data_IF_234962387923
#
_entry.id   IF_234962387923
#
_cell.length_a   1.000
_cell.length_b   1.000
_cell.length_c   1.000
_cell.angle_alpha   90.00
_cell.angle_beta   90.00
_cell.angle_gamma   90.00
#
_symmetry.space_group_name_H-M   'P 1'
#
loop_
_entity.id
_entity.type
_entity.pdbx_description
1 polymer ?
#
# COMPACT_ATOMS: atom_id res chain seq x y z
N UNK A 1 -5.15 -5.18 25.07
CA UNK A 1 -4.04 -5.20 24.90
C UNK A 1 -2.57 -4.47 24.94
N UNK A 2 -1.56 -4.63 25.08
CA UNK A 2 -0.31 -3.54 24.70
C UNK A 2 0.37 -3.85 23.40
N UNK A 3 -0.09 -3.10 22.18
CA UNK A 3 1.09 -3.31 21.36
C UNK A 3 2.36 -3.43 21.38
N UNK A 4 3.51 -3.84 21.06
CA UNK A 4 4.63 -3.39 21.29
C UNK A 4 5.13 -3.03 19.78
N UNK A 5 4.99 -1.44 19.15
CA UNK A 5 6.19 -1.26 17.79
C UNK A 5 7.79 -1.07 18.30
N UNK A 6 7.90 -1.85 17.50
CA UNK A 6 9.81 -1.53 17.33
C UNK A 6 9.60 -0.65 15.90
N UNK A 7 10.74 0.13 16.25
CA UNK A 7 11.72 0.25 14.95
C UNK A 7 12.24 -0.52 14.45
N UNK A 8 11.59 -1.03 12.95
CA UNK A 8 12.82 -1.95 12.45
C UNK A 8 13.75 -1.12 11.76
N UNK A 9 13.65 -0.38 11.14
CA UNK A 9 14.82 0.28 10.31
C UNK A 9 14.36 2.27 10.39
N UNK A 10 15.13 2.76 10.63
CA UNK A 10 15.18 3.96 10.71
C UNK A 10 15.69 4.62 9.30
N UNK A 11 15.07 4.49 8.77
CA UNK A 11 15.14 4.85 7.09
C UNK A 11 15.26 6.45 6.89
N UNK A 12 14.51 7.11 7.75
CA UNK A 12 14.44 8.98 7.32
C UNK A 12 13.63 8.92 6.13
N UNK A 13 12.96 8.02 5.32
CA UNK A 13 12.24 7.89 4.22
C UNK A 13 11.44 9.33 4.56
N UNK A 14 11.54 10.40 3.42
CA UNK A 14 10.76 11.85 2.54
C UNK A 14 8.66 11.05 2.65
N UNK A 15 8.88 9.79 1.75
CA UNK A 15 7.82 9.74 1.70
C UNK A 15 7.42 7.95 1.64
N UNK A 16 7.86 7.14 2.84
CA UNK A 16 8.09 5.64 2.74
C UNK A 16 6.55 5.28 2.41
N UNK A 17 6.49 3.94 1.52
CA UNK A 17 5.41 3.07 0.71
C UNK A 17 5.19 2.14 0.56
N UNK A 18 4.19 2.00 0.23
CA UNK A 18 3.88 0.28 -0.70
C UNK A 18 4.60 -0.73 -0.13
N UNK A 19 4.27 -1.14 0.75
CA UNK A 19 4.90 -2.27 1.66
C UNK A 19 4.37 -3.76 1.36
N UNK A 20 5.23 -4.49 0.80
CA UNK A 20 5.02 -5.57 0.07
C UNK A 20 6.24 -7.14 0.84
N UNK A 21 5.46 -7.63 1.62
CA UNK A 21 6.08 -8.99 1.78
C UNK A 21 6.33 -10.26 1.28
N UNK A 22 7.63 -10.68 0.95
CA UNK A 22 8.19 -11.79 0.35
C UNK A 22 8.37 -13.12 1.29
N UNK A 23 7.51 -13.59 0.87
CA UNK A 23 6.86 -14.74 2.34
C UNK A 23 8.16 -15.82 1.38
N UNK A 24 8.68 -16.44 0.55
CA UNK A 24 9.67 -17.21 0.07
C UNK A 24 10.90 -16.88 0.55
N UNK A 25 11.43 -15.58 0.30
CA UNK A 25 12.65 -15.27 0.57
C UNK A 25 12.58 -14.33 2.02
N UNK A 26 11.47 -14.06 3.03
CA UNK A 26 11.21 -13.76 4.19
C UNK A 26 11.76 -12.28 4.10
N UNK A 27 11.94 -11.26 3.33
CA UNK A 27 12.35 -9.63 2.77
C UNK A 27 10.97 -8.98 3.06
N UNK A 28 11.11 -7.86 2.61
CA UNK A 28 9.77 -6.68 2.68
C UNK A 28 10.78 -6.10 1.65
N UNK A 29 9.48 -5.61 0.61
CA UNK A 29 10.15 -4.87 -0.23
C UNK A 29 9.11 -3.57 0.28
N UNK A 30 9.86 -2.24 -0.13
CA UNK A 30 8.96 -1.28 -0.14
C UNK A 30 9.23 0.11 -0.74
N UNK A 31 9.10 1.23 -1.06
CA UNK A 31 9.40 2.33 -1.87
C UNK A 31 9.48 3.24 -0.82
N UNK A 32 10.44 4.37 -0.98
CA UNK A 32 10.40 6.03 -0.86
C UNK A 32 9.94 6.65 -2.43
N UNK A 33 8.63 6.66 -2.42
CA UNK A 33 8.21 7.74 -3.47
C UNK A 33 8.48 8.67 -4.06
N UNK A 34 8.70 9.32 -3.18
CA UNK A 34 9.48 11.18 -3.96
C UNK A 34 11.25 10.86 -3.70
N UNK A 35 11.84 10.47 -3.37
CA UNK A 35 13.23 9.96 -3.87
C UNK A 35 13.18 9.02 -4.70
N UNK A 36 12.16 8.44 -5.05
CA UNK A 36 12.36 7.59 -6.71
C UNK A 36 13.09 5.82 -6.25
N UNK A 37 13.09 5.88 -5.02
CA UNK A 37 13.91 4.54 -4.35
C UNK A 37 12.93 3.21 -3.75
N UNK A 38 13.47 1.85 -4.55
CA UNK A 38 12.76 0.85 -4.12
C UNK A 38 13.73 0.46 -2.82
N UNK A 39 13.39 0.09 -2.07
CA UNK A 39 13.85 -0.96 -0.45
C UNK A 39 13.67 -2.44 -0.30
N UNK A 40 14.89 -3.07 -0.52
CA UNK A 40 14.40 -4.37 -0.05
C UNK A 40 15.19 -4.76 1.32
N UNK A 41 14.52 -4.68 2.07
CA UNK A 41 14.61 -4.92 3.74
C UNK A 41 14.92 -6.25 4.14
N UNK A 42 16.29 -6.95 4.75
CA UNK A 42 16.07 -8.27 5.23
C UNK A 42 16.15 -8.00 6.77
N UNK A 43 14.95 -8.83 7.36
CA UNK A 43 14.42 -8.93 8.80
C UNK A 43 15.46 -9.70 9.41
N UNK A 44 16.09 -10.29 8.84
CA UNK A 44 16.79 -11.16 9.89
C UNK A 44 18.36 -10.99 10.21
N UNK A 45 18.84 -10.00 9.24
CA UNK A 45 20.66 -9.40 9.53
C UNK A 45 20.08 -7.81 9.44
N UNK A 46 18.69 -7.40 9.55
CA UNK A 46 18.69 -5.90 9.59
C UNK A 46 19.21 -5.46 8.70
N UNK A 47 19.87 -5.70 7.75
CA UNK A 47 20.17 -5.28 6.08
C UNK A 47 19.01 -4.52 5.15
N UNK A 48 19.69 -3.15 4.67
CA UNK A 48 18.04 -2.93 3.48
C UNK A 48 19.14 -2.18 2.64
N UNK A 49 18.85 -3.10 1.39
CA UNK A 49 19.00 -2.77 -0.17
C UNK A 49 18.05 -1.55 -0.50
N UNK A 50 19.01 -0.86 -1.38
CA UNK A 50 18.72 0.55 -2.06
C UNK A 50 18.69 0.25 -3.45
N UNK A 51 17.45 0.38 -4.64
CA UNK A 51 17.78 0.80 -6.05
C UNK A 51 17.06 2.30 -6.30
N UNK A 52 17.59 2.39 -6.99
CA UNK A 52 17.00 4.18 -7.38
C UNK A 52 16.97 4.46 -8.78
N UNK A 53 15.56 5.16 -8.96
CA UNK A 53 14.81 5.44 -10.51
C UNK A 53 15.43 6.68 -11.23
N UNK A 54 14.85 6.86 -12.03
CA UNK A 54 14.84 8.33 -12.80
C UNK A 54 12.99 8.84 -12.38
N UNK A 55 12.35 8.24 -12.36
CA UNK A 55 10.94 8.85 -12.02
C UNK A 55 10.43 8.05 -10.40
N UNK A 56 9.39 8.23 -10.15
CA UNK A 56 8.39 7.93 -8.95
C UNK A 56 8.02 6.33 -9.45
N UNK A 57 7.45 5.81 -8.02
CA UNK A 57 7.55 4.90 -7.68
C UNK A 57 6.30 4.63 -6.89
N UNK A 58 5.12 4.78 -6.97
CA UNK A 58 4.42 4.75 -6.00
C UNK A 58 3.99 3.23 -5.48
N UNK A 59 3.95 1.80 -6.10
CA UNK A 59 3.92 0.89 -5.37
C UNK A 59 4.70 -0.41 -6.27
N UNK A 60 5.32 -1.42 -5.71
CA UNK A 60 5.80 -2.46 -6.05
C UNK A 60 5.34 -3.92 -5.57
N UNK A 61 4.91 -5.18 -6.44
CA UNK A 61 4.28 -6.21 -6.08
C UNK A 61 5.29 -7.89 -6.49
N UNK A 62 5.29 -8.11 -6.11
CA UNK A 62 6.01 -9.73 -6.82
C UNK A 62 5.24 -10.30 -7.82
N UNK A 63 5.98 -10.62 -8.77
CA UNK A 63 5.33 -11.93 -9.61
C UNK A 63 5.75 -13.33 -9.31
N UNK A 64 4.95 -13.97 -9.51
CA UNK A 64 5.13 -15.53 -9.56
C UNK A 64 6.76 -15.86 -9.84
N UNK A 65 7.38 -15.32 -10.84
CA UNK A 65 8.76 -15.73 -10.94
C UNK A 65 10.08 -14.84 -10.01
N UNK A 66 9.40 -14.29 -9.10
CA UNK A 66 10.26 -13.86 -8.15
C UNK A 66 10.81 -11.94 -8.94
N UNK A 67 10.19 -12.04 -9.42
CA UNK A 67 10.35 -10.53 -10.26
C UNK A 67 9.75 -9.12 -9.91
N UNK A 68 9.45 -8.02 -9.66
CA UNK A 68 8.53 -7.09 -10.07
C UNK A 68 7.19 -6.93 -10.89
N UNK A 69 6.25 -6.70 -10.28
CA UNK A 69 5.69 -4.91 -11.10
C UNK A 69 6.14 -3.60 -10.37
N UNK A 70 6.21 -2.77 -11.54
CA UNK A 70 6.41 -1.38 -10.41
C UNK A 70 5.28 -0.32 -11.10
N UNK A 71 4.42 0.38 -10.52
CA UNK A 71 3.62 1.06 -10.35
C UNK A 71 4.28 2.52 -10.45
N UNK A 72 4.67 3.06 -11.64
CA UNK A 72 5.60 4.22 -11.76
C UNK A 72 4.92 5.62 -12.37
N UNK A 73 5.20 6.92 -12.29
CA UNK A 73 4.57 7.76 -12.44
C UNK A 73 4.17 7.60 -14.24
N UNK A 74 4.84 7.34 -14.61
CA UNK A 74 4.74 7.05 -16.62
C UNK A 74 4.46 5.46 -16.71
N UNK A 75 3.63 4.70 -15.96
CA UNK A 75 3.42 3.47 -16.31
C UNK A 75 3.33 2.27 -15.15
N UNK A 76 2.97 1.40 -15.52
CA UNK A 76 3.54 -0.28 -15.03
C UNK A 76 4.85 -1.03 -15.76
N UNK A 77 5.61 -1.39 -14.83
CA UNK A 77 6.99 -1.87 -15.64
C UNK A 77 6.90 -2.93 -14.95
N UNK A 78 7.80 -4.29 -15.45
CA UNK A 78 8.30 -5.36 -15.19
C UNK A 78 9.71 -4.87 -14.73
N UNK A 79 10.08 -5.47 -13.72
CA UNK A 79 11.05 -5.33 -13.03
C UNK A 79 11.89 -6.83 -12.65
N UNK A 80 13.27 -6.88 -13.29
CA UNK A 80 14.25 -8.05 -12.97
C UNK A 80 15.26 -7.49 -11.85
N UNK A 81 14.70 -8.59 -10.80
CA UNK A 81 15.44 -8.14 -9.63
C UNK A 81 17.42 -8.93 -10.03
N UNK A 82 17.35 -9.93 -10.99
CA UNK A 82 18.50 -10.05 -10.98
C UNK A 82 19.45 -8.91 -12.10
N UNK A 83 18.77 -8.84 -13.25
CA UNK A 83 19.89 -7.91 -14.27
C UNK A 83 19.95 -6.68 -14.16
N UNK A 84 18.36 -5.35 -13.09
CA UNK A 84 17.77 -4.55 -12.95
C UNK A 84 17.24 -3.78 -14.24
N UNK A 85 16.76 -5.08 -15.05
CA UNK A 85 16.54 -4.40 -16.58
C UNK A 85 15.11 -3.97 -15.89
N UNK A 86 13.94 -3.01 -16.63
CA UNK A 86 13.39 -2.70 -16.52
C UNK A 86 12.04 -3.00 -18.31
N UNK A 87 11.51 -3.32 -17.97
CA UNK A 87 10.27 -3.27 -19.50
C UNK A 87 9.26 -2.48 -18.78
N UNK A 88 8.63 -1.49 -19.99
CA UNK A 88 6.94 -1.16 -20.17
C UNK A 88 6.21 -2.22 -20.49
N UNK A 89 5.07 -2.17 -19.36
CA UNK A 89 3.68 -2.90 -19.67
C UNK A 89 2.67 -2.13 -20.28
N UNK A 90 2.18 -1.15 -19.54
CA UNK A 90 1.31 0.11 -19.93
C UNK A 90 1.43 1.26 -19.48
N UNK A 91 0.67 2.06 -19.95
CA UNK A 91 0.85 3.26 -19.61
C UNK A 91 -1.03 3.52 -19.91
N UNK A 92 -1.72 3.98 -19.12
CA UNK A 92 -3.30 4.12 -19.28
C UNK A 92 -3.34 5.80 -19.78
N UNK A 93 -2.84 6.84 -18.71
CA UNK A 93 -2.59 7.72 -18.61
C UNK A 93 -1.45 8.75 -19.48
N UNK A 94 -1.17 8.12 -20.55
CA UNK A 94 0.11 8.87 -20.87
C UNK A 94 0.01 10.39 -21.89
N UNK A 95 -1.66 10.60 -22.07
CA UNK A 95 -2.04 12.04 -22.01
C UNK A 95 -1.96 13.41 -20.80
N UNK A 96 -2.29 12.23 -19.59
CA UNK A 96 -2.37 13.30 -18.23
C UNK A 96 -0.46 13.12 -17.49
N UNK A 97 0.07 13.70 -18.09
CA UNK A 97 1.58 13.91 -17.49
C UNK A 97 1.89 14.59 -16.70
N UNK A 98 1.21 14.84 -15.88
CA UNK A 98 0.89 16.06 -14.33
C UNK A 98 0.38 14.18 -13.65
N UNK A 99 0.45 13.30 -13.75
CA UNK A 99 -0.54 11.80 -12.87
C UNK A 99 1.06 11.11 -12.55
N UNK A 100 1.00 10.49 -11.58
CA UNK A 100 1.08 9.54 -11.21
C UNK A 100 0.31 8.09 -10.44
N UNK A 101 1.23 7.25 -10.86
CA UNK A 101 0.27 6.21 -10.01
C UNK A 101 0.93 5.88 -8.21
N UNK A 102 -0.05 5.55 -7.53
CA UNK A 102 0.33 6.27 -5.70
C UNK A 102 0.00 4.56 -5.30
N UNK A 103 -0.92 4.11 -4.57
CA UNK A 103 -0.81 2.56 -4.17
C UNK A 103 -1.47 1.45 -5.34
N UNK A 104 -0.94 0.32 -4.94
CA UNK A 104 -1.50 -1.10 -5.86
C UNK A 104 -0.90 -1.81 -5.06
N UNK A 105 -2.20 -3.05 -5.40
CA UNK A 105 -2.06 -4.14 -4.67
C UNK A 105 -2.45 -5.76 -6.06
N UNK A 106 -1.80 -6.98 -5.99
CA UNK A 106 -2.30 -7.78 -6.22
C UNK A 106 -3.68 -8.37 -5.73
N UNK A 107 -4.35 -8.76 -6.75
CA UNK A 107 -5.57 -9.31 -6.47
C UNK A 107 -5.83 -10.75 -6.08
N UNK A 108 -7.06 -11.73 -5.47
CA UNK A 108 -6.46 -13.08 -4.95
C UNK A 108 -6.33 -13.88 -6.88
N UNK A 109 -6.52 -13.62 -7.94
CA UNK A 109 -6.32 -14.41 -8.83
C UNK A 109 -5.36 -13.41 -9.76
N UNK A 110 -4.29 -12.80 -9.15
CA UNK A 110 -3.07 -12.18 -9.33
C UNK A 110 -3.08 -11.42 -10.47
N UNK A 111 -3.99 -10.39 -10.50
CA UNK A 111 -4.11 -9.26 -11.27
C UNK A 111 -3.36 -8.42 -10.44
N UNK A 112 -3.08 -6.98 -11.14
CA UNK A 112 -2.61 -5.94 -10.24
C UNK A 112 -3.13 -4.96 -10.44
N UNK A 113 -3.63 -4.73 -9.72
CA UNK A 113 -4.58 -3.46 -9.39
C UNK A 113 -3.83 -2.22 -9.00
N UNK A 114 -3.08 -0.54 -9.46
CA UNK A 114 -2.88 0.32 -8.87
C UNK A 114 -3.72 1.55 -9.83
N UNK A 115 -3.67 2.48 -8.84
CA UNK A 115 -4.29 3.74 -8.62
C UNK A 115 -3.40 5.01 -9.13
N UNK A 116 -4.03 6.08 -9.85
CA UNK A 116 -3.30 7.78 -10.10
C UNK A 116 -3.95 8.19 -9.39
N UNK A 117 -2.76 9.29 -8.90
CA UNK A 117 -3.37 10.68 -8.77
C UNK A 117 -2.69 11.93 -9.39
N UNK A 118 -2.88 13.02 -9.44
CA UNK A 118 -2.34 14.52 -9.93
C UNK A 118 -0.97 14.55 -9.28
N UNK A 119 -0.42 15.13 -9.51
CA UNK A 119 1.14 15.44 -8.39
C UNK A 119 0.76 16.47 -7.85
N UNK A 120 -0.17 17.42 -8.15
CA UNK A 120 -0.23 18.85 -7.36
C UNK A 120 -1.61 18.22 -6.53
N UNK A 121 -2.09 16.70 -5.87
CA UNK A 121 -3.12 16.83 -5.78
C UNK A 121 -4.20 16.98 -5.99
N UNK A 122 -4.96 17.51 -7.31
CA UNK A 122 -5.56 17.67 -7.79
C UNK A 122 -6.89 16.88 -8.00
N UNK A 123 -8.21 17.56 -7.02
CA UNK A 123 -9.41 16.82 -7.23
C UNK A 123 -9.44 15.63 -8.46
N UNK A 124 -10.39 14.74 -8.14
CA UNK A 124 -10.53 14.05 -9.31
C UNK A 124 -10.31 13.60 -10.32
N UNK A 125 -8.71 14.22 -10.74
CA UNK A 125 -7.53 13.42 -11.65
C UNK A 125 -7.50 12.22 -11.56
N UNK A 126 -7.54 11.38 -10.69
CA UNK A 126 -7.12 10.07 -10.80
C UNK A 126 -8.04 9.20 -11.40
N UNK A 127 -7.41 8.09 -11.51
CA UNK A 127 -8.32 6.59 -11.67
C UNK A 127 -7.77 5.25 -10.92
N UNK A 128 -8.45 4.40 -10.97
CA UNK A 128 -8.00 2.73 -10.38
C UNK A 128 -7.78 2.04 -11.40
N UNK A 129 -6.64 1.58 -11.93
CA UNK A 129 -6.88 0.02 -12.85
C UNK A 129 -6.37 -0.77 -12.68
N UNK A 130 -6.50 -1.79 -13.42
CA UNK A 130 -6.33 -3.60 -13.27
C UNK A 130 -5.44 -3.57 -14.90
N UNK A 131 -4.42 -4.37 -14.21
CA UNK A 131 -3.34 -5.11 -15.26
C UNK A 131 -4.03 -6.22 -15.32
N UNK A 132 -3.84 -7.08 -16.37
CA UNK A 132 -3.78 -9.01 -15.83
C UNK A 132 -2.78 -9.71 -16.63
N UNK A 133 -2.64 -10.57 -16.65
CA UNK A 133 -1.78 -11.45 -17.47
C UNK A 133 -1.49 -11.69 -18.51
N UNK A 134 -2.35 -11.09 -19.56
CA UNK A 134 -2.36 -11.10 -21.11
C UNK A 134 -1.82 -9.48 -20.66
N UNK A 135 -1.74 -8.73 -20.49
CA UNK A 135 -1.06 -7.75 -20.10
C UNK A 135 -2.16 -6.66 -20.99
N UNK A 136 -3.60 -7.18 -20.96
CA UNK A 136 -4.62 -5.93 -20.32
C UNK A 136 -4.66 -4.80 -19.55
N UNK A 137 -5.06 -3.46 -19.93
CA UNK A 137 -4.93 -2.91 -18.62
C UNK A 137 -6.32 -1.96 -18.74
N UNK A 138 -7.35 -2.24 -17.54
CA UNK A 138 -8.62 -1.77 -17.66
C UNK A 138 -8.98 -0.60 -16.80
N UNK A 139 -9.59 0.56 -17.08
CA UNK A 139 -10.56 1.16 -16.20
C UNK A 139 -11.34 0.70 -15.23
N UNK A 140 -11.19 0.51 -14.11
CA UNK A 140 -12.35 0.09 -12.49
C UNK A 140 -12.68 1.63 -12.35
N UNK A 141 -12.09 1.91 -11.68
CA UNK A 141 -12.57 3.82 -11.17
C UNK A 141 -12.55 4.61 -11.84
N UNK A 142 -13.52 5.65 -11.59
CA UNK A 142 -13.09 6.90 -11.88
C UNK A 142 -14.50 7.98 -11.79
N UNK A 143 -14.52 9.22 -11.04
CA UNK A 143 -13.51 9.81 -11.08
C UNK A 143 -12.07 9.23 -9.49
N UNK A 144 -11.10 9.18 -9.32
CA UNK A 144 -10.87 9.47 -7.86
C UNK A 144 -9.62 10.88 -7.77
N UNK A 145 -9.34 11.26 -6.38
CA UNK A 145 -8.22 12.25 -6.09
C UNK A 145 -7.18 11.49 -5.83
N UNK A 146 -6.75 10.45 -4.84
CA UNK A 146 -5.80 10.12 -4.26
C UNK A 146 -5.96 8.38 -4.37
N UNK A 147 -5.95 7.69 -4.68
CA UNK A 147 -6.00 6.57 -4.75
C UNK A 147 -4.85 5.82 -3.97
N UNK A 148 -5.74 5.06 -3.04
CA UNK A 148 -4.55 4.48 -1.94
C UNK A 148 -5.38 2.90 -1.30
N UNK A 149 -5.40 2.71 0.23
CA UNK A 149 -5.48 1.13 0.29
C UNK A 149 -6.29 0.67 -0.20
N UNK A 150 -5.61 -0.68 -0.45
CA UNK A 150 -6.62 -1.73 -1.60
C UNK A 150 -6.47 -3.31 -0.30
N UNK A 151 -7.61 -4.19 -0.51
CA UNK A 151 -7.51 -5.10 0.11
C UNK A 151 -8.61 -5.99 -0.29
N UNK A 152 -8.91 -7.21 -0.58
CA UNK A 152 -9.56 -8.33 -0.78
C UNK A 152 -10.24 -9.00 0.47
N UNK A 153 -11.30 -9.30 0.68
CA UNK A 153 -12.08 -10.35 1.41
C UNK A 153 -11.24 -11.86 1.60
N UNK A 154 -11.23 -12.36 2.62
CA UNK A 154 -10.38 -13.88 2.63
C UNK A 154 -11.35 -14.80 1.84
N UNK A 155 -12.72 -14.72 1.75
CA UNK A 155 -13.60 -15.70 0.55
C UNK A 155 -13.28 -14.56 -0.90
N UNK A 156 -12.79 -14.20 -1.03
CA UNK A 156 -12.71 -13.04 -1.98
C UNK A 156 -13.88 -12.99 -2.81
N UNK A 157 -15.19 -12.10 -2.31
CA UNK A 157 -16.21 -11.73 -2.37
C UNK A 157 -16.95 -10.34 -2.34
N UNK A 158 -15.66 -9.34 -2.14
CA UNK A 158 -15.53 -8.46 -1.47
C UNK A 158 -14.34 -7.90 -1.91
N UNK A 159 -14.25 -6.24 -2.31
CA UNK A 159 -13.05 -5.46 -2.23
C UNK A 159 -13.12 -4.59 -1.53
N UNK A 160 -12.08 -4.29 -0.84
CA UNK A 160 -11.85 -2.70 0.16
C UNK A 160 -11.11 -1.74 -1.29
N UNK A 161 -11.28 -0.60 -0.42
CA UNK A 161 -10.79 0.53 -0.99
C UNK A 161 -10.76 2.37 -0.82
N UNK A 162 -9.76 2.71 -0.78
CA UNK A 162 -9.63 3.78 -0.22
C UNK A 162 -9.28 5.22 -1.02
N UNK A 163 -10.12 6.14 -1.55
CA UNK A 163 -9.75 7.32 -1.98
C UNK A 163 -9.64 8.60 -0.71
N UNK A 164 -8.01 8.55 -0.54
CA UNK A 164 -8.12 9.47 0.74
C UNK A 164 -8.70 10.53 1.49
N UNK A 165 -9.10 11.70 0.15
CA UNK A 165 -9.69 12.66 0.55
C UNK A 165 -11.16 12.57 0.77
N UNK A 166 -11.73 11.47 0.76
CA UNK A 166 -12.89 10.94 0.56
C UNK A 166 -13.40 10.28 2.48
N UNK A 167 -12.39 10.36 3.47
CA UNK A 167 -12.04 9.56 4.51
C UNK A 167 -12.92 8.13 4.79
N UNK A 168 -13.16 7.58 3.80
CA UNK A 168 -13.97 6.11 3.38
C UNK A 168 -13.36 5.12 3.02
N UNK A 169 -13.29 3.76 3.73
CA UNK A 169 -13.32 3.39 2.98
C UNK A 169 -14.87 2.47 2.40
N UNK A 170 -14.09 2.17 0.33
CA UNK A 170 -15.46 1.68 -0.08
C UNK A 170 -15.80 0.28 -0.08
N UNK A 171 -16.76 -0.40 0.25
CA UNK A 171 -16.94 -1.05 -0.25
C UNK A 171 -17.67 -1.78 -1.29
N UNK A 172 -16.63 -2.71 -2.48
CA UNK A 172 -17.43 -3.57 -3.54
C UNK A 172 -17.88 -4.97 -3.58
N UNK A 173 -18.73 -5.14 -3.95
CA UNK A 173 -18.66 -6.83 -4.54
C UNK A 173 -17.80 -6.64 -5.55
N UNK A 174 -16.76 -8.11 -5.52
CA UNK A 174 -15.92 -8.25 -6.36
C UNK A 174 -16.10 -10.27 -7.18
N UNK A 175 -16.02 -10.40 -7.86
CA UNK A 175 -15.77 -11.11 -8.93
C UNK A 175 -15.11 -11.68 -9.19
N UNK A 176 -14.09 -12.98 -8.20
CA UNK A 176 -12.67 -13.00 -8.65
C UNK A 176 -13.00 -13.99 -9.97
N UNK A 177 -13.23 -14.27 -10.87
CA UNK A 177 -13.49 -14.46 -11.99
C UNK A 177 -13.03 -13.88 -13.21
N UNK A 178 -14.00 -12.48 -12.60
CA UNK A 178 -14.02 -11.36 -14.08
C UNK A 178 -13.04 -10.64 -13.46
N UNK A 179 -12.60 -10.02 -12.36
CA UNK A 179 -12.28 -8.92 -11.70
C UNK A 179 -12.95 -7.93 -11.27
N UNK A 180 -14.29 -8.11 -11.98
CA UNK A 180 -15.55 -7.44 -11.70
C UNK A 180 -15.45 -6.57 -10.86
N UNK A 181 -16.00 -5.06 -10.59
CA UNK A 181 -16.42 -4.81 -9.17
C UNK A 181 -17.79 -3.86 -8.89
N UNK A 182 -18.36 -4.17 -8.01
CA UNK A 182 -19.62 -3.99 -8.30
C UNK A 182 -20.14 -3.12 -6.86
N UNK A 183 -20.66 -1.51 -7.15
CA UNK A 183 -20.70 -0.58 -5.56
C UNK A 183 -21.41 -1.08 -4.58
N UNK A 184 -21.45 -1.20 -3.72
CA UNK A 184 -22.24 -1.26 -2.36
C UNK A 184 -22.80 0.00 -1.51
N UNK A 185 -23.97 0.03 -0.65
CA UNK A 185 -23.91 0.80 -0.06
C UNK A 185 -22.71 1.37 1.42
N UNK A 186 -22.17 0.01 1.43
CA UNK A 186 -21.92 -0.03 2.81
C UNK A 186 -20.27 1.00 3.05
N UNK A 187 -19.84 1.61 3.74
CA UNK A 187 -18.92 1.96 3.95
C UNK A 187 -18.22 1.87 5.00
N UNK A 188 -16.94 2.60 5.31
CA UNK A 188 -16.47 3.00 6.84
C UNK A 188 -16.04 4.10 6.86
N UNK A 189 -16.83 5.08 7.52
CA UNK A 189 -16.06 6.30 8.00
C UNK A 189 -14.82 6.72 9.07
N UNK A 190 -13.88 6.94 8.17
CA UNK A 190 -13.01 7.61 9.06
C UNK A 190 -13.01 8.84 10.05
N UNK A 191 -13.50 9.11 11.30
CA UNK A 191 -13.27 10.52 11.74
C UNK A 191 -12.25 11.47 11.47
N UNK A 192 -12.70 12.68 11.48
CA UNK A 192 -12.00 13.27 10.79
C UNK A 192 -10.69 13.41 11.37
N UNK A 193 -10.21 13.31 13.51
CA UNK A 193 -9.69 13.49 14.35
C UNK A 193 -8.40 12.15 14.09
N UNK A 194 -8.57 11.07 13.41
CA UNK A 194 -7.88 10.22 13.69
C UNK A 194 -6.87 10.57 11.96
N UNK A 195 -7.13 11.83 11.23
CA UNK A 195 -6.26 11.73 10.24
C UNK A 195 -6.83 11.06 8.76
N UNK A 196 -5.91 11.19 8.09
CA UNK A 196 -6.68 10.53 6.54
C UNK A 196 -6.35 9.12 6.72
N UNK A 197 -7.02 8.45 5.58
CA UNK A 197 -6.55 6.90 5.64
C UNK A 197 -6.17 6.97 4.30
N UNK A 198 -4.91 6.49 4.40
CA UNK A 198 -3.92 5.87 3.36
C UNK A 198 -3.79 4.27 3.55
N UNK A 199 -2.71 3.86 3.24
CA UNK A 199 -2.42 2.24 2.72
C UNK A 199 -3.22 1.37 3.62
N UNK A 200 -3.62 -0.01 3.26
CA UNK A 200 -4.44 -0.89 4.00
C UNK A 200 -4.21 -2.35 3.56
N UNK A 201 -3.74 -3.29 4.21
CA UNK A 201 -4.18 -4.62 4.52
C UNK A 201 -5.59 -5.08 5.60
N UNK A 202 -4.96 -6.62 5.14
CA UNK A 202 -6.39 -7.32 6.06
C UNK A 202 -5.39 -8.41 6.51
N UNK A 203 -6.33 -8.94 7.73
CA UNK A 203 -5.90 -10.40 8.93
C UNK A 203 -6.69 -11.42 7.71
N UNK A 204 -6.60 -12.64 8.73
CA UNK A 204 -6.78 -13.81 8.29
C UNK A 204 -8.40 -13.84 8.67
N UNK A 205 -8.76 -13.27 9.53
CA UNK A 205 -9.75 -12.94 10.21
C UNK A 205 -10.99 -11.85 9.64
N UNK A 206 -10.55 -11.23 8.18
CA UNK A 206 -11.32 -10.44 7.76
C UNK A 206 -11.42 -9.13 8.43
N UNK A 207 -10.77 -8.62 9.46
CA UNK A 207 -10.54 -7.43 9.71
C UNK A 207 -9.87 -6.78 9.25
N UNK A 208 -9.84 -4.93 8.82
CA UNK A 208 -9.09 -3.99 8.03
C UNK A 208 -7.98 -3.30 8.87
N UNK A 209 -6.61 -3.26 8.68
CA UNK A 209 -5.86 -2.50 9.00
C UNK A 209 -5.54 -1.12 8.36
N UNK A 210 -5.42 -0.31 8.93
CA UNK A 210 -5.51 0.97 8.29
C UNK A 210 -4.89 1.80 8.54
N UNK A 211 -3.95 2.62 8.05
CA UNK A 211 -2.60 3.55 8.48
C UNK A 211 -3.65 5.05 7.96
N UNK A 212 -2.92 5.78 9.03
CA UNK A 212 -3.29 7.08 8.84
C UNK A 212 -2.46 8.12 9.00
N UNK A 213 -2.58 8.49 7.98
CA UNK A 213 -1.85 9.52 7.52
C UNK A 213 -1.90 11.59 8.13
N UNK A 214 -1.26 11.78 8.83
CA UNK A 214 -1.24 13.04 9.98
C UNK A 214 -1.99 12.26 11.42
N UNK A 215 -2.34 11.03 11.90
CA UNK A 215 -3.18 10.13 12.63
C UNK A 215 -1.79 9.70 13.57
N UNK A 216 -1.10 9.41 13.30
CA UNK A 216 0.30 8.73 14.28
C UNK A 216 -0.31 7.14 15.07
N UNK A 217 -0.73 6.73 14.11
CA UNK A 217 -1.68 5.01 14.39
C UNK A 217 -1.93 4.39 13.28
N UNK A 218 -1.78 2.98 13.41
CA UNK A 218 -3.03 1.92 12.65
C UNK A 218 -4.40 1.41 13.50
N UNK A 219 -5.42 1.49 12.63
CA UNK A 219 -6.90 1.19 13.63
C UNK A 219 -6.69 0.02 12.70
N UNK A 220 -7.78 -1.10 13.43
CA UNK A 220 -7.81 -2.42 13.11
C UNK A 220 -9.81 -2.36 12.87
N UNK A 221 -10.48 -2.34 11.80
CA UNK A 221 -12.17 -2.12 11.70
C UNK A 221 -12.36 -3.92 11.04
N UNK A 222 -13.71 -3.76 11.47
CA UNK A 222 -14.40 -4.42 11.38
C UNK A 222 -15.46 -3.99 9.66
N UNK A 223 -14.96 -4.85 8.80
CA UNK A 223 -15.51 -3.98 7.62
C UNK A 223 -17.33 -4.49 7.54
N UNK A 224 -18.04 -5.43 8.09
CA UNK A 224 -19.19 -5.94 8.35
C UNK A 224 -19.97 -4.97 8.87
N UNK A 225 -19.73 -4.30 10.00
CA UNK A 225 -19.97 -3.82 10.99
C UNK A 225 -19.71 -2.10 10.90
N UNK A 226 -18.80 -1.86 10.63
CA UNK A 226 -17.73 -0.73 10.64
C UNK A 226 -17.77 -0.01 11.92
N UNK A 227 -17.01 -1.32 12.49
CA UNK A 227 -16.48 -0.44 14.02
C UNK A 227 -15.16 -0.92 14.01
N UNK A 228 -14.80 0.39 14.80
CA UNK A 228 -13.23 -0.44 14.90
C UNK A 228 -13.29 -0.99 16.31
N UNK A 229 -12.25 -1.98 16.18
CA UNK A 229 -11.92 -3.00 17.08
C UNK A 229 -10.34 -2.68 17.92
N UNK A 230 -9.36 -2.11 17.29
CA UNK A 230 -8.26 -1.77 18.05
C UNK A 230 -7.43 -0.83 17.47
N UNK A 231 -6.46 -0.30 18.21
CA UNK A 231 -5.41 0.64 17.33
C UNK A 231 -3.90 0.58 18.44
N UNK A 232 -3.19 0.88 17.24
CA UNK A 232 -2.00 0.78 17.44
C UNK A 232 -1.25 2.06 17.45
N UNK A 233 -0.66 3.03 18.53
CA UNK A 233 -0.04 3.84 18.22
C UNK A 233 0.84 3.95 17.36
N UNK A 234 1.50 4.89 16.81
CA UNK A 234 2.54 4.71 15.66
C UNK A 234 3.54 5.94 16.32
N UNK A 235 4.95 5.99 16.58
CA UNK A 235 5.37 7.37 17.32
C UNK A 235 6.30 7.74 15.93
N UNK A 236 5.71 8.29 15.12
CA UNK A 236 5.50 9.05 13.63
C UNK A 236 4.39 9.47 13.08
N UNK A 237 4.15 10.63 13.23
CA UNK A 237 2.88 11.61 12.52
C UNK A 237 2.49 10.88 11.16
N UNK A 238 3.33 10.91 10.44
CA UNK A 238 2.42 10.38 9.16
C UNK A 238 2.86 8.82 8.65
N UNK A 239 1.88 8.45 8.77
CA UNK A 239 1.56 6.22 9.33
C UNK A 239 1.00 6.79 7.80
N UNK A 240 1.51 5.42 6.61
CA UNK A 240 1.44 5.91 5.17
C UNK A 240 0.93 4.42 5.17
N UNK A 241 1.16 3.17 5.11
CA UNK A 241 1.04 2.08 4.86
C UNK A 241 1.55 0.63 5.93
N UNK A 242 0.41 -0.48 5.46
CA UNK A 242 1.18 -1.14 6.67
C UNK A 242 1.20 -2.94 5.49
N UNK A 243 1.69 -3.64 6.27
CA UNK A 243 1.76 -5.20 5.48
C UNK A 243 1.74 -6.57 6.39
N UNK A 244 1.39 -7.25 6.67
CA UNK A 244 1.76 -8.72 7.74
C UNK A 244 3.07 -9.26 6.92
N UNK A 245 3.77 -9.79 7.87
CA UNK A 245 5.05 -10.42 7.32
C UNK A 245 5.27 -11.06 8.66
N UNK A 246 6.89 -11.11 8.36
CA UNK A 246 8.19 -12.34 9.52
C UNK A 246 7.29 -14.20 9.27
N UNK A 247 7.95 -14.59 9.55
CA UNK A 247 7.82 -16.51 9.12
C UNK A 247 6.43 -16.88 9.30
N UNK A 248 5.47 -16.29 10.17
CA UNK A 248 4.03 -16.46 10.79
C UNK A 248 2.85 -15.72 10.46
N UNK A 249 3.75 -14.40 9.28
CA UNK A 249 2.20 -14.09 8.84
C UNK A 249 1.94 -12.95 10.17
N UNK A 250 2.53 -12.73 11.33
CA UNK A 250 1.86 -12.27 12.67
C UNK A 250 2.82 -11.16 13.12
N UNK A 251 3.20 -10.58 11.93
CA UNK A 251 4.21 -9.18 12.25
C UNK A 251 3.75 -8.10 11.43
N UNK A 252 3.19 -7.04 11.82
CA UNK A 252 2.87 -5.86 10.99
C UNK A 252 3.73 -4.82 10.47
N UNK A 253 4.47 -5.06 9.80
CA UNK A 253 5.47 -3.94 9.29
C UNK A 253 4.52 -2.54 8.37
N UNK A 254 5.13 -1.59 8.93
CA UNK A 254 3.93 0.16 9.08
C UNK A 254 4.83 0.52 8.10
N UNK A 255 5.45 1.28 7.21
CA UNK A 255 6.08 2.66 6.43
C UNK A 255 5.48 3.85 7.28
N UNK A 256 6.28 4.77 7.24
CA UNK A 256 5.73 6.23 7.43
C UNK A 256 6.97 6.97 6.66
N UNK A 257 6.14 9.23 6.95
CA UNK A 257 6.83 9.31 5.73
C UNK A 257 7.44 10.71 7.02
N UNK A 258 8.43 11.71 6.08
CA UNK A 258 8.39 12.85 6.83
C UNK A 258 8.45 13.91 5.86
N UNK A 259 7.63 13.75 4.51
CA UNK A 259 7.13 14.79 3.64
C UNK A 259 6.05 15.72 4.52
N UNK A 260 6.37 17.09 4.26
CA UNK A 260 5.20 18.26 4.68
C UNK A 260 5.39 18.52 6.52
N UNK A 261 6.36 17.62 6.43
CA UNK A 261 6.50 17.85 8.08
C UNK A 261 7.37 19.08 8.67
N UNK A 262 7.42 19.99 9.13
CA UNK A 262 8.05 21.18 9.80
C UNK A 262 9.25 20.81 10.71
N UNK A 263 10.24 21.56 11.25
CA UNK A 263 11.57 21.43 12.17
C UNK A 263 10.44 20.76 13.63
N UNK A 264 9.18 21.61 14.11
CA UNK A 264 9.06 21.43 15.54
C UNK A 264 8.39 19.90 15.47
N UNK A 265 7.77 19.77 14.39
CA UNK A 265 6.99 18.48 13.76
C UNK A 265 8.00 16.87 14.22
N UNK A 266 9.20 17.61 13.55
CA UNK A 266 10.62 16.23 13.21
C UNK A 266 10.92 16.51 14.71
N UNK A 267 11.36 17.12 15.83
CA UNK A 267 11.79 17.05 17.00
C UNK A 267 10.17 16.53 17.70
N UNK A 268 9.06 16.37 17.72
CA UNK A 268 8.34 15.76 18.18
C UNK A 268 8.06 14.51 17.76
N UNK A 269 8.28 13.95 16.92
CA UNK A 269 8.19 13.13 15.84
C UNK A 269 9.62 12.30 15.38
N UNK A 270 10.56 12.26 16.03
CA UNK A 270 12.14 11.98 15.36
C UNK A 270 12.30 10.82 14.85
N UNK A 271 11.07 9.60 15.30
CA UNK A 271 11.06 8.68 14.14
C UNK A 271 10.37 8.45 12.80
N UNK A 272 9.85 9.56 12.60
CA UNK A 272 8.76 10.11 11.34
C UNK A 272 9.96 9.46 9.98
N UNK A 273 9.30 8.37 9.09
CA UNK A 273 10.30 7.83 7.96
C UNK A 273 11.22 6.40 8.37
N UNK A 274 10.74 6.20 9.26
CA UNK A 274 11.13 4.74 9.94
C UNK A 274 9.95 4.07 9.00
N UNK A 275 11.08 2.66 9.22
CA UNK A 275 10.05 1.73 8.73
C UNK A 275 10.07 0.83 10.58
N UNK A 276 8.72 0.53 10.97
CA UNK A 276 7.91 -0.34 12.15
C UNK A 276 7.43 -1.51 11.99
N UNK A 277 7.94 -2.67 13.10
CA UNK A 277 6.80 -3.60 13.01
C UNK A 277 6.29 -3.72 14.24
N UNK A 278 5.11 -4.55 13.88
CA UNK A 278 4.62 -4.64 15.63
C UNK A 278 4.27 -6.23 15.75
N UNK A 279 4.48 -6.92 16.52
CA UNK A 279 4.11 -8.56 16.94
C UNK A 279 2.62 -7.90 17.13
N UNK A 280 1.58 -9.17 16.23
CA UNK A 280 -0.19 -8.86 16.64
C UNK A 280 -0.35 -10.55 17.08
N UNK A 281 -1.43 -10.53 17.82
CA UNK A 281 -1.97 -11.90 17.91
C UNK A 281 -2.46 -12.30 17.17
N UNK A 282 -3.06 -11.89 15.97
CA UNK A 282 -3.52 -12.71 14.80
C UNK A 282 -3.08 -12.07 13.57
N UNK A 283 -3.14 -13.62 12.66
CA UNK A 283 -2.59 -13.31 11.65
C UNK A 283 -2.94 -12.76 10.23
N UNK A 284 -1.82 -12.11 9.18
CA UNK A 284 -2.29 -11.55 7.93
C UNK A 284 -2.42 -12.85 7.41
N UNK A 285 -2.81 -12.42 5.82
CA UNK A 285 -2.86 -13.43 4.68
C UNK A 285 -1.36 -12.74 4.13
N UNK A 286 -0.84 -14.12 3.20
CA UNK A 286 0.40 -13.87 2.38
C UNK A 286 0.05 -13.04 1.11
N UNK A 287 0.34 -11.58 0.35
CA UNK A 287 0.34 -11.05 -0.28
C UNK A 287 0.46 -12.05 -1.61
N UNK A 288 -1.09 -11.75 -2.46
CA UNK A 288 -1.21 -12.09 -4.07
C UNK A 288 -0.25 -11.92 -4.73
N UNK A 289 0.57 -12.82 -5.79
CA UNK A 289 1.52 -13.03 -6.11
C UNK A 289 0.27 -12.26 -7.79
N UNK A 290 1.92 -11.55 -8.96
CA UNK A 290 1.08 -11.41 -10.05
C UNK A 290 1.59 -11.94 -10.79
N UNK A 291 0.07 -13.03 -11.23
CA UNK A 291 0.63 -14.09 -12.54
C UNK A 291 0.56 -13.18 -14.04
N UNK A 292 2.23 -13.81 -14.10
CA UNK A 292 3.06 -13.18 -15.20
C UNK A 292 2.67 -14.51 -16.47
#
# INVERSE_FOLDING_TARGET
MSFKVEVAYDAKATLGEGPHWDEANQRLFWVDILEKQLHIYQPHDNQMTTRVFDQYIGACVLTESGNLLLAMKNGIYHYSLLTEEKTKLADPEHTLPNNRFNDGKCDPAGRFWAGTMSLNEEKEQGSLYRLDSTGNIKKMLSPVTISNGLAWSPDQTYMYYIDTPTREVKVFRFDSTTGDITSTNQVIKIPPEMGYPDGMTIDEEGMLWIAHWGGSRITRWNPQTAKQLDEIPIPAKNVTSCTFGGKHLDELYITTARVGMNEIELEEYPLSGSLFKCKLPVKGIAPYLFHS
#
